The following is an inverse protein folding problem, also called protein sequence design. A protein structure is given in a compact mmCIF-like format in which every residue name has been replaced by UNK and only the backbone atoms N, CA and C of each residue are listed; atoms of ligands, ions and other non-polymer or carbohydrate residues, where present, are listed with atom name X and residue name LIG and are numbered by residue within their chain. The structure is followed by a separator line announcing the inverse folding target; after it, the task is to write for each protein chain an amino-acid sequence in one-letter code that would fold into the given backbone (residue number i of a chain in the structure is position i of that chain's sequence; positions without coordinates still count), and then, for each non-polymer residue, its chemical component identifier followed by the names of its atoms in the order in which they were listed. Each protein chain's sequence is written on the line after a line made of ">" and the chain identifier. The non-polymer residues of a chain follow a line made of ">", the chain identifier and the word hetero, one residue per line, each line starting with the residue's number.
data_IF_111952696443
#
_entry.id   IF_111952696443
#
_cell.length_a   1.000
_cell.length_b   1.000
_cell.length_c   1.000
_cell.angle_alpha   90.00
_cell.angle_beta   90.00
_cell.angle_gamma   90.00
#
_symmetry.space_group_name_H-M   'P 1'
#
loop_
_entity.id
_entity.type
_entity.pdbx_description
1 polymer ?
#
# COMPACT_ATOMS: atom_id res chain seq x y z
N UNK A 1 12.84 -15.66 -11.71
CA UNK A 1 11.63 -15.04 -11.47
C UNK A 1 11.43 -13.94 -12.40
N UNK A 2 10.23 -13.98 -12.54
CA UNK A 2 9.75 -12.42 -13.86
C UNK A 2 9.70 -11.17 -12.65
N UNK A 3 10.37 -10.14 -13.38
CA UNK A 3 10.14 -8.79 -13.06
C UNK A 3 8.46 -8.55 -12.73
N UNK A 4 8.10 -8.11 -11.72
CA UNK A 4 6.31 -7.49 -11.83
C UNK A 4 6.55 -6.42 -11.25
N UNK A 5 5.15 -5.57 -11.00
CA UNK A 5 4.65 -4.66 -10.07
C UNK A 5 3.95 -4.95 -9.67
N UNK A 6 3.66 -4.25 -8.05
CA UNK A 6 2.67 -4.43 -6.97
C UNK A 6 2.89 -2.64 -6.84
N UNK A 7 1.23 -2.32 -6.22
CA UNK A 7 1.21 -1.54 -5.84
C UNK A 7 0.96 -1.29 -4.07
N UNK A 8 1.36 -0.38 -3.38
CA UNK A 8 1.21 0.06 -2.52
C UNK A 8 0.74 1.45 -2.08
N UNK A 9 0.13 1.20 -0.46
CA UNK A 9 -0.82 2.16 0.44
C UNK A 9 0.19 2.80 1.24
N UNK A 10 0.64 3.95 1.62
CA UNK A 10 1.31 4.25 2.92
C UNK A 10 0.31 4.95 3.82
N UNK A 11 -0.25 4.30 4.67
CA UNK A 11 -2.01 4.44 5.26
C UNK A 11 -1.75 6.21 6.34
N UNK A 12 -3.16 6.69 6.13
CA UNK A 12 -2.74 7.78 6.87
C UNK A 12 -2.23 7.64 8.64
N UNK A 13 -2.54 6.39 9.00
CA UNK A 13 -1.75 6.35 10.48
C UNK A 13 -0.16 6.39 10.60
N UNK A 14 0.23 5.92 9.72
CA UNK A 14 1.63 5.62 9.55
C UNK A 14 2.39 7.25 8.46
N UNK A 15 1.34 7.67 7.96
CA UNK A 15 1.92 9.03 7.71
C UNK A 15 2.09 9.85 8.63
N UNK A 16 0.62 9.90 9.28
CA UNK A 16 0.95 10.73 10.55
C UNK A 16 1.84 10.68 11.54
N UNK A 17 2.45 9.14 11.77
CA UNK A 17 3.65 9.19 12.71
C UNK A 17 4.52 9.40 12.09
N UNK A 18 5.02 10.02 10.74
CA UNK A 18 5.99 10.80 10.17
C UNK A 18 6.95 9.23 9.68
N UNK A 19 6.24 7.93 9.16
CA UNK A 19 7.45 7.00 8.84
C UNK A 19 7.43 6.29 7.47
N UNK A 20 7.09 7.73 6.59
CA UNK A 20 7.08 6.97 5.13
C UNK A 20 8.31 6.78 4.96
N UNK A 21 9.23 7.35 5.27
CA UNK A 21 10.42 7.09 4.64
C UNK A 21 10.93 5.77 5.48
N UNK A 22 10.79 5.30 6.49
CA UNK A 22 10.81 4.00 7.40
C UNK A 22 10.39 3.13 6.84
N UNK A 23 9.03 2.97 6.15
CA UNK A 23 8.32 1.79 5.53
C UNK A 23 8.79 1.96 4.18
N UNK A 24 9.54 2.98 3.06
CA UNK A 24 10.05 2.70 1.95
C UNK A 24 11.55 2.24 2.11
N UNK A 25 11.89 2.85 3.31
CA UNK A 25 13.18 1.71 3.27
C UNK A 25 13.40 0.63 3.42
N UNK A 26 12.37 -0.02 4.05
CA UNK A 26 12.04 -1.33 4.36
C UNK A 26 12.38 -1.85 3.18
N UNK A 27 10.74 -1.32 1.98
CA UNK A 27 10.81 -2.26 0.69
C UNK A 27 11.75 -2.08 0.12
N UNK A 28 12.79 -0.45 -0.31
CA UNK A 28 14.19 -1.07 -0.83
C UNK A 28 15.03 -1.75 -0.44
N UNK A 29 15.12 -1.82 1.03
CA UNK A 29 15.84 -2.79 1.52
C UNK A 29 15.64 -4.57 1.05
N UNK A 30 14.80 -4.75 0.70
CA UNK A 30 13.99 -6.08 -0.11
C UNK A 30 14.11 -6.63 -1.43
N UNK A 31 14.35 -5.46 -1.71
CA UNK A 31 14.99 -5.28 -3.53
C UNK A 31 13.76 -5.03 -4.52
N UNK A 32 12.93 -4.22 -3.68
CA UNK A 32 11.30 -3.55 -4.35
C UNK A 32 12.06 -1.92 -4.75
N UNK A 33 12.03 -1.64 -6.23
CA UNK A 33 12.44 -0.17 -6.52
C UNK A 33 10.99 0.74 -6.44
N UNK A 34 10.76 1.58 -5.95
CA UNK A 34 9.66 2.51 -6.39
C UNK A 34 9.98 3.03 -7.61
N UNK A 35 8.50 2.95 -8.31
CA UNK A 35 8.65 3.40 -10.24
C UNK A 35 8.17 4.56 -10.07
N UNK A 36 7.05 4.98 -9.31
CA UNK A 36 6.15 6.15 -9.24
C UNK A 36 5.49 6.06 -7.95
N UNK A 37 5.28 7.15 -6.90
CA UNK A 37 5.50 7.40 -5.49
C UNK A 37 4.23 8.83 -6.00
N UNK A 38 2.98 9.32 -4.64
CA UNK A 38 2.77 10.32 -4.61
C UNK A 38 1.68 10.31 -3.17
N UNK A 39 2.06 11.41 -2.92
CA UNK A 39 0.97 11.92 -1.83
C UNK A 39 -0.50 12.41 -2.18
N UNK A 40 -1.30 11.80 -1.18
CA UNK A 40 -2.72 12.19 -1.92
C UNK A 40 -3.61 12.01 -0.85
N UNK A 41 -4.91 12.92 -1.22
CA UNK A 41 -5.84 12.74 -0.05
C UNK A 41 -6.62 12.47 -0.68
N UNK A 42 -7.75 11.10 -0.34
CA UNK A 42 -8.74 10.40 -0.92
C UNK A 42 -9.89 11.18 -0.71
N UNK A 43 -10.83 11.12 -1.42
CA UNK A 43 -12.38 11.88 -0.92
C UNK A 43 -12.86 10.29 -0.74
N UNK A 44 -14.20 10.64 -0.23
CA UNK A 44 -15.24 9.76 0.48
C UNK A 44 -15.39 8.72 -1.14
N UNK A 45 -15.81 9.02 -2.30
CA UNK A 45 -15.86 8.64 -3.29
C UNK A 45 -15.15 7.44 -3.91
N UNK A 46 -13.65 8.06 -3.53
CA UNK A 46 -12.34 7.53 -4.00
C UNK A 46 -12.39 6.67 -3.76
N UNK A 47 -12.46 6.68 -1.90
CA UNK A 47 -12.50 5.46 -1.19
C UNK A 47 -13.40 4.13 -0.88
N UNK A 48 -14.35 4.63 -1.32
CA UNK A 48 -15.38 3.68 -1.91
C UNK A 48 -15.02 2.94 -2.98
N UNK A 49 -14.74 3.50 -3.55
CA UNK A 49 -14.43 2.91 -4.97
C UNK A 49 -13.15 1.94 -4.98
N UNK A 50 -12.14 2.55 -4.59
CA UNK A 50 -11.36 2.25 -4.34
C UNK A 50 -11.42 0.30 -3.42
N UNK A 51 -12.17 0.59 -2.77
CA UNK A 51 -12.51 -0.60 -1.67
C UNK A 51 -13.66 -1.48 -1.77
N UNK A 52 -14.40 -0.89 -3.13
CA UNK A 52 -15.71 -1.42 -3.48
C UNK A 52 -15.85 -3.05 -3.41
N UNK A 53 -15.27 -4.03 -3.57
CA UNK A 53 -15.10 -5.33 -3.23
C UNK A 53 -15.17 -5.28 -1.70
N UNK A 54 -15.33 -4.66 -0.68
CA UNK A 54 -15.44 -4.86 0.68
C UNK A 54 -16.69 -4.46 0.74
N UNK A 55 -17.77 -3.58 0.17
CA UNK A 55 -18.77 -2.73 0.08
C UNK A 55 -19.86 -3.08 1.16
N UNK A 56 -20.01 -4.72 1.33
CA UNK A 56 -21.13 -5.63 1.59
C UNK A 56 -20.49 -5.79 2.95
N UNK A 57 -18.76 -6.00 3.40
CA UNK A 57 -18.18 -6.05 4.64
C UNK A 57 -18.65 -5.14 6.02
N UNK A 58 -18.87 -5.49 6.91
CA UNK A 58 -19.44 -4.33 8.15
C UNK A 58 -18.10 -3.20 8.73
N UNK A 59 -17.01 -3.60 8.34
CA UNK A 59 -16.23 -3.22 8.32
C UNK A 59 -16.41 -1.56 7.44
N UNK A 60 -16.26 -2.14 6.21
CA UNK A 60 -16.64 -1.48 5.07
C UNK A 60 -16.80 0.78 5.32
N UNK A 61 -17.24 0.90 6.11
CA UNK A 61 -18.00 1.93 6.86
C UNK A 61 -16.61 2.83 7.38
N UNK A 62 -16.08 1.71 8.38
CA UNK A 62 -15.03 2.13 9.14
C UNK A 62 -13.49 2.88 8.24
N UNK A 63 -13.62 1.74 7.24
CA UNK A 63 -12.12 1.69 6.80
C UNK A 63 -12.24 3.04 5.43
N UNK A 64 -13.34 3.51 4.86
CA UNK A 64 -13.57 4.78 4.29
C UNK A 64 -12.93 5.72 4.87
N UNK A 65 -13.76 5.84 6.41
CA UNK A 65 -13.58 6.75 7.37
C UNK A 65 -12.15 6.58 7.34
N UNK A 66 -11.59 5.91 7.97
CA UNK A 66 -10.16 5.54 7.93
C UNK A 66 -8.96 6.01 6.78
N UNK A 67 -9.05 5.70 5.77
CA UNK A 67 -8.89 5.89 4.66
C UNK A 67 -8.55 7.41 4.20
N UNK A 68 -9.63 8.34 4.75
CA UNK A 68 -10.08 9.85 4.39
C UNK A 68 -9.63 10.35 5.55
N UNK A 69 -9.12 10.25 6.09
CA UNK A 69 -8.93 10.91 7.55
C UNK A 69 -7.48 11.80 7.49
N UNK A 70 -6.64 11.46 6.87
CA UNK A 70 -5.41 11.95 5.85
C UNK A 70 -4.73 11.72 4.93
N UNK A 71 -3.93 12.36 4.29
CA UNK A 71 -2.87 11.99 3.37
C UNK A 71 -2.44 10.95 3.42
N UNK A 72 -2.42 9.93 2.04
CA UNK A 72 -2.13 8.58 1.98
C UNK A 72 -0.33 8.58 1.13
N UNK A 73 0.12 7.96 0.86
CA UNK A 73 0.99 7.68 -0.31
C UNK A 73 0.57 6.59 -0.89
N UNK A 74 0.41 6.93 -2.48
CA UNK A 74 0.41 5.54 -3.29
C UNK A 74 1.43 5.40 -3.84
N UNK A 75 2.32 4.13 -3.73
CA UNK A 75 3.64 3.46 -5.11
C UNK A 75 3.30 2.67 -5.47
N UNK A 76 3.96 2.78 -6.26
CA UNK A 76 3.76 1.42 -7.78
C UNK A 76 5.70 1.05 -7.63
N UNK A 77 5.50 -0.47 -6.78
CA UNK A 77 6.94 -1.35 -6.56
C UNK A 77 7.31 -2.18 -7.67
N UNK A 78 8.50 -1.94 -8.44
CA UNK A 78 9.00 -3.26 -8.60
C UNK A 78 9.81 -3.87 -8.58
N UNK A 79 10.05 -5.80 -8.82
CA UNK A 79 11.06 -6.10 -8.29
C UNK A 79 10.60 -7.47 -8.81
N UNK A 80 11.55 -8.70 -8.37
CA UNK A 80 11.25 -10.16 -8.78
C UNK A 80 10.10 -10.73 -7.55
N UNK A 81 8.97 -11.14 -8.35
CA UNK A 81 8.09 -11.33 -7.56
C UNK A 81 7.58 -10.74 -6.87
N UNK A 82 7.20 -9.32 -6.87
CA UNK A 82 7.03 -8.29 -6.53
C UNK A 82 5.81 -8.32 -5.17
N UNK A 83 4.78 -8.76 -5.81
CA UNK A 83 3.46 -9.28 -5.08
C UNK A 83 3.78 -10.01 -3.63
N UNK A 84 4.22 -10.90 -3.94
CA UNK A 84 4.88 -11.53 -2.77
C UNK A 84 5.61 -11.47 -1.76
N UNK A 85 6.79 -10.50 -2.43
CA UNK A 85 8.23 -9.66 -1.57
C UNK A 85 7.57 -8.72 -0.83
N UNK A 86 6.43 -8.05 -1.26
CA UNK A 86 5.83 -6.73 -0.72
C UNK A 86 5.25 -6.92 0.52
N UNK A 87 4.42 -8.38 0.61
CA UNK A 87 3.57 -8.93 1.51
C UNK A 87 4.15 -9.75 2.65
N UNK A 88 5.49 -9.98 1.95
CA UNK A 88 6.25 -10.06 3.05
C UNK A 88 6.87 -9.03 3.94
N UNK A 89 7.25 -8.56 3.39
CA UNK A 89 7.85 -7.42 3.99
C UNK A 89 6.97 -6.61 4.99
N UNK A 90 5.42 -6.40 4.45
CA UNK A 90 4.42 -5.82 5.23
C UNK A 90 4.22 -6.51 6.41
N UNK A 91 4.31 -7.73 6.40
CA UNK A 91 4.03 -8.55 7.77
C UNK A 91 2.85 -8.73 7.68
N UNK A 92 2.40 -9.63 8.89
CA UNK A 92 0.91 -10.40 9.09
C UNK A 92 -0.11 -9.19 9.52
N UNK A 93 -1.03 -9.14 9.07
CA UNK A 93 -2.01 -7.81 9.15
C UNK A 93 -2.69 -7.35 10.11
N UNK A 94 -2.52 -8.40 11.13
CA UNK A 94 -2.71 -7.96 12.94
C UNK A 94 -0.80 -7.71 13.18
N UNK A 95 -0.55 -6.75 13.66
CA UNK A 95 0.80 -6.12 13.98
C UNK A 95 1.66 -7.30 15.01
N UNK A 96 0.72 -7.52 15.76
CA UNK A 96 0.86 -8.58 17.34
C UNK A 96 1.51 -9.65 16.61
N UNK A 97 0.92 -10.09 15.49
CA UNK A 97 1.39 -11.47 14.78
C UNK A 97 2.56 -11.43 13.85
N UNK A 98 2.88 -10.51 13.54
CA UNK A 98 3.45 -9.97 12.84
C UNK A 98 5.20 -9.94 13.21
N UNK A 99 6.05 -10.70 12.06
CA UNK A 99 7.38 -10.92 12.37
C UNK A 99 8.19 -9.61 12.80
N UNK A 100 8.85 -10.08 13.39
CA UNK A 100 10.56 -8.54 13.77
C UNK A 100 10.96 -8.08 12.29
N UNK A 101 10.75 -6.98 12.36
CA UNK A 101 11.58 -6.35 11.36
C UNK A 101 10.49 -6.03 10.21
N UNK A 102 9.12 -6.52 10.21
CA UNK A 102 8.48 -5.81 9.30
C UNK A 102 7.94 -4.59 9.44
N UNK A 103 7.49 -4.01 8.07
CA UNK A 103 6.38 -2.53 8.53
C UNK A 103 5.44 -2.68 9.40
N UNK A 104 4.55 -3.61 9.38
CA UNK A 104 3.47 -3.92 10.21
C UNK A 104 4.10 -3.73 11.51
N UNK A 105 5.17 -4.55 12.49
CA UNK A 105 5.64 -5.01 13.35
C UNK A 105 5.90 -3.51 14.10
N UNK A 106 6.85 -2.92 13.47
CA UNK A 106 7.05 -1.66 13.99
C UNK A 106 6.33 -0.42 13.38
N UNK A 107 5.33 -0.35 12.39
CA UNK A 107 4.99 0.73 12.49
C UNK A 107 3.57 0.60 12.62
N UNK A 108 2.47 -0.08 12.91
CA UNK A 108 1.49 -0.19 12.58
C UNK A 108 0.86 0.04 13.90
N UNK A 109 -0.48 0.00 14.76
CA UNK A 109 -0.89 0.78 15.84
C UNK A 109 -1.45 -0.99 16.15
N UNK A 110 -2.30 -0.93 15.75
CA UNK A 110 -3.52 -2.19 15.91
C UNK A 110 -4.05 -2.62 14.65
N UNK A 111 -4.93 -3.13 14.53
CA UNK A 111 -5.28 -4.53 13.08
C UNK A 111 -6.29 -3.54 12.02
N UNK A 112 -6.83 -2.70 12.35
CA UNK A 112 -7.42 -1.50 12.00
C UNK A 112 -6.30 -0.79 11.67
N UNK A 113 -5.62 -0.02 12.45
CA UNK A 113 -4.62 1.08 12.16
C UNK A 113 -2.73 0.12 11.52
N UNK A 114 -3.10 -0.60 10.29
CA UNK A 114 -1.90 -1.25 10.19
C UNK A 114 -0.72 -0.87 9.29
N UNK A 115 -0.79 0.23 8.88
CA UNK A 115 -0.21 1.28 8.56
C UNK A 115 0.03 1.00 6.98
N UNK A 116 0.19 0.11 6.45
CA UNK A 116 0.11 -0.15 4.64
C UNK A 116 -0.81 -1.21 3.93
N UNK A 117 -0.55 -0.85 3.02
CA UNK A 117 -1.86 -1.83 2.07
C UNK A 117 -0.93 -2.49 1.21
N UNK A 118 -1.22 -3.43 0.84
CA UNK A 118 -0.71 -4.00 -0.68
C UNK A 118 -1.00 -4.86 -1.22
N UNK A 119 -1.29 -5.24 -2.88
CA UNK A 119 -1.85 -6.01 -3.70
C UNK A 119 -1.80 -7.63 -3.48
N UNK A 120 -2.83 -8.09 -3.15
CA UNK A 120 -2.88 -9.42 -2.99
C UNK A 120 -2.54 -10.63 -4.62
N UNK A 121 -2.64 -9.75 -5.77
CA UNK A 121 -2.15 -10.84 -6.43
C UNK A 121 -1.88 -9.96 -7.72
N UNK A 122 -1.34 -10.55 -9.02
CA UNK A 122 -1.20 -9.81 -10.10
C UNK A 122 -2.22 -9.31 -10.90
N UNK A 123 -3.16 -9.65 -10.81
CA UNK A 123 -4.51 -9.51 -11.60
C UNK A 123 -4.69 -7.94 -10.25
N UNK A 124 -5.27 -8.04 -9.49
CA UNK A 124 -5.04 -6.91 -8.68
C UNK A 124 -4.83 -5.78 -8.55
N UNK A 125 -3.35 -6.14 -8.51
CA UNK A 125 -2.23 -5.03 -9.09
C UNK A 125 -2.39 -4.05 -9.75
N UNK A 126 -2.51 -4.66 -10.89
CA UNK A 126 -2.88 -3.89 -11.92
C UNK A 126 -4.30 -3.15 -12.48
N UNK A 127 -5.32 -3.69 -11.42
CA UNK A 127 -6.13 -2.70 -11.21
C UNK A 127 -6.26 -1.48 -10.26
N UNK A 128 -5.18 -2.15 -9.09
CA UNK A 128 -5.33 -0.88 -8.08
C UNK A 128 -4.22 0.13 -8.71
N UNK A 129 -3.23 -0.03 -9.50
CA UNK A 129 -2.07 0.66 -9.97
C UNK A 129 -2.94 1.44 -11.16
N UNK A 130 -3.83 1.00 -11.74
CA UNK A 130 -4.15 1.60 -12.62
C UNK A 130 -5.55 2.81 -12.05
N UNK A 131 -5.85 2.59 -10.96
CA UNK A 131 -6.81 3.32 -10.32
C UNK A 131 -5.95 5.04 -10.07
N UNK A 132 -5.04 4.59 -9.49
CA UNK A 132 -3.90 5.62 -9.16
C UNK A 132 -3.22 6.57 -10.30
N UNK A 133 -2.95 5.46 -11.30
CA UNK A 133 -1.32 6.62 -12.08
C UNK A 133 -2.16 5.64 -13.39
N UNK A 134 -1.76 6.83 -14.35
CA UNK A 134 -2.26 6.54 -16.04
C UNK A 134 -0.89 5.79 -16.58
N UNK A 135 -1.17 5.67 -17.40
CA UNK A 135 -0.44 4.79 -18.73
C UNK A 135 0.80 5.18 -18.80
N UNK A 136 0.67 6.99 -18.94
CA UNK A 136 1.34 8.02 -19.49
C UNK A 136 2.31 8.42 -18.44
N UNK A 137 1.86 8.23 -17.23
CA UNK A 137 2.92 8.62 -16.14
C UNK A 137 3.59 7.61 -15.81
N UNK A 138 3.16 6.41 -16.14
CA UNK A 138 3.97 5.23 -15.41
C UNK A 138 5.65 5.18 -16.92
N UNK A 139 4.66 5.57 -17.98
CA UNK A 139 5.62 5.96 -18.68
C UNK A 139 6.97 6.22 -18.72
N UNK A 140 6.04 8.19 -18.49
CA UNK A 140 7.06 9.04 -18.06
C UNK A 140 8.51 8.60 -17.20
N UNK A 141 8.12 8.29 -15.97
CA UNK A 141 8.50 7.73 -14.85
C UNK A 141 9.40 6.19 -15.00
N UNK A 142 9.70 5.82 -16.19
CA UNK A 142 9.78 4.49 -16.41
C UNK A 142 11.84 5.11 -16.49
N UNK A 143 11.94 4.06 -15.54
CA UNK A 143 14.14 3.75 -15.85
C UNK A 143 14.69 2.50 -15.02
#
# INVERSE_FOLDING_TARGET
>A
MAIERTFSIIKPDAVAKNVIGGVTAKLEAAGLRVIASKMVRLTESQAKAFYAVHKDRPFYGDLVKFMTEGPVVVQVLEGEGAVAKNREVMGATNPEKADAGTIRKEFATNIERNAVHGSDAPETAKEEIAFFFSTAELAALAR
#
